data_IF_904869959856
#
_entry.id   IF_904869959856
#
_cell.length_a   1.000
_cell.length_b   1.000
_cell.length_c   1.000
_cell.angle_alpha   90.00
_cell.angle_beta   90.00
_cell.angle_gamma   90.00
#
_symmetry.space_group_name_H-M   'P 1'
#
loop_
_entity.id
_entity.type
_entity.pdbx_description
1 polymer ?
#
# COMPACT_ATOMS: atom_id res chain seq x y z
N UNK A 1 -23.15 28.89 10.61
CA UNK A 1 -23.12 28.04 9.71
C UNK A 1 -23.37 28.40 8.47
N UNK A 2 -21.90 28.75 7.72
CA UNK A 2 -22.82 29.42 6.41
C UNK A 2 -22.69 28.18 5.16
N UNK A 3 -24.22 28.20 4.39
CA UNK A 3 -24.32 27.01 3.85
C UNK A 3 -23.05 26.76 2.91
N UNK A 4 -22.69 28.31 2.03
CA UNK A 4 -21.35 28.05 1.41
C UNK A 4 -20.59 26.74 1.82
N UNK A 5 -20.04 27.03 3.23
CA UNK A 5 -18.73 26.51 3.64
C UNK A 5 -19.23 24.45 3.57
N UNK A 6 -20.55 24.25 3.79
CA UNK A 6 -20.82 22.98 3.82
C UNK A 6 -21.20 22.30 2.26
N UNK A 7 -21.63 23.16 0.86
CA UNK A 7 -21.95 23.23 -0.37
C UNK A 7 -20.15 22.37 -0.37
N UNK A 8 -19.14 23.23 -0.17
CA UNK A 8 -17.61 23.09 -0.55
C UNK A 8 -17.19 22.10 0.25
N UNK A 9 -17.39 21.78 1.51
CA UNK A 9 -16.98 20.52 2.01
C UNK A 9 -17.60 18.80 0.83
N UNK A 10 -18.98 19.33 0.87
CA UNK A 10 -19.29 17.80 -0.08
C UNK A 10 -18.28 17.91 -1.18
N UNK A 11 -18.43 19.14 -2.04
CA UNK A 11 -18.25 19.02 -3.40
C UNK A 11 -16.49 18.33 -2.51
N UNK A 12 -15.44 18.56 -2.21
CA UNK A 12 -14.33 18.21 -1.91
C UNK A 12 -14.29 16.86 -1.56
N UNK A 13 -15.18 16.04 -0.93
CA UNK A 13 -15.28 15.17 -0.43
C UNK A 13 -15.64 14.08 -1.97
N UNK A 14 -16.47 14.39 -2.64
CA UNK A 14 -16.82 14.00 -3.83
C UNK A 14 -15.98 13.83 -4.65
N UNK A 15 -15.12 15.11 -4.69
CA UNK A 15 -14.33 15.48 -5.60
C UNK A 15 -13.34 14.44 -5.65
N UNK A 16 -12.79 14.19 -4.00
CA UNK A 16 -11.75 13.35 -3.65
C UNK A 16 -12.38 11.97 -3.67
N UNK A 17 -13.08 11.41 -3.86
CA UNK A 17 -13.55 10.25 -3.95
C UNK A 17 -13.67 9.62 -5.13
N UNK A 18 -14.20 10.68 -6.21
CA UNK A 18 -14.26 10.27 -7.82
C UNK A 18 -12.30 10.07 -8.43
N UNK A 19 -11.61 11.25 -7.56
CA UNK A 19 -10.05 11.27 -8.07
C UNK A 19 -9.25 10.01 -7.84
N UNK A 20 -9.59 10.08 -6.77
CA UNK A 20 -8.87 9.22 -6.02
C UNK A 20 -9.64 7.19 -6.33
N UNK A 21 -10.65 7.06 -6.77
CA UNK A 21 -11.42 5.79 -7.45
C UNK A 21 -10.55 6.07 -8.80
N UNK A 22 -10.61 7.09 -9.46
CA UNK A 22 -10.06 7.13 -11.01
C UNK A 22 -8.22 6.72 -10.93
N UNK A 23 -7.70 7.35 -10.02
CA UNK A 23 -6.52 7.20 -10.20
C UNK A 23 -6.00 5.87 -9.86
N UNK A 24 -6.61 5.00 -8.84
CA UNK A 24 -6.26 3.52 -8.14
C UNK A 24 -6.94 2.48 -9.61
N UNK A 25 -8.00 3.04 -10.17
CA UNK A 25 -8.63 2.25 -11.28
C UNK A 25 -7.66 2.42 -12.13
N UNK A 26 -6.97 3.21 -12.63
CA UNK A 26 -6.06 3.62 -13.19
C UNK A 26 -4.83 2.93 -13.25
N UNK A 27 -4.42 3.00 -11.75
CA UNK A 27 -3.31 2.03 -11.46
C UNK A 27 -3.46 0.68 -11.83
N UNK A 28 -4.53 0.19 -11.36
CA UNK A 28 -5.31 -1.42 -11.20
C UNK A 28 -5.10 -2.03 -13.04
N UNK A 29 -5.19 -0.86 -13.92
CA UNK A 29 -5.50 -1.29 -14.93
C UNK A 29 -3.75 -1.72 -16.03
N UNK A 30 -3.00 -0.88 -15.20
CA UNK A 30 -2.11 -0.92 -15.61
C UNK A 30 -1.32 -2.35 -15.52
N UNK A 31 -1.80 -2.39 -13.87
CA UNK A 31 -1.17 -3.88 -13.27
C UNK A 31 -1.71 -4.95 -13.98
N UNK A 32 -3.00 -4.81 -14.50
CA UNK A 32 -3.72 -5.55 -15.13
C UNK A 32 -3.15 -6.14 -16.60
N UNK A 33 -2.47 -4.84 -17.60
CA UNK A 33 -1.61 -4.75 -18.65
C UNK A 33 -0.33 -5.74 -18.43
N UNK A 34 0.24 -5.57 -17.59
CA UNK A 34 1.71 -6.03 -16.96
C UNK A 34 0.91 -8.08 -16.63
N UNK A 35 0.34 -8.16 -16.31
CA UNK A 35 -0.31 -9.29 -15.91
C UNK A 35 -0.20 -10.17 -17.29
N UNK A 36 -1.16 -9.46 -17.69
CA UNK A 36 -1.56 -10.32 -19.22
C UNK A 36 -0.36 -10.54 -19.87
N UNK A 37 0.97 -10.09 -19.65
CA UNK A 37 2.10 -10.45 -20.59
C UNK A 37 2.25 -12.02 -19.71
N UNK A 38 1.96 -12.44 -18.48
CA UNK A 38 2.08 -13.46 -18.52
C UNK A 38 1.18 -14.65 -18.22
N UNK A 39 0.16 -14.15 -19.10
CA UNK A 39 -1.31 -15.00 -19.05
C UNK A 39 -2.14 -14.91 -17.70
N UNK A 40 -1.94 -14.05 -16.90
CA UNK A 40 -2.26 -13.94 -15.85
C UNK A 40 -3.66 -12.97 -15.90
N UNK A 41 -4.80 -13.29 -15.08
CA UNK A 41 -6.24 -12.54 -15.48
C UNK A 41 -6.67 -12.58 -14.29
N UNK A 42 -6.68 -11.06 -13.69
CA UNK A 42 -7.58 -10.78 -12.56
C UNK A 42 -9.18 -9.69 -12.77
N UNK A 43 -9.82 -10.21 -13.54
CA UNK A 43 -10.65 -9.42 -14.03
C UNK A 43 -11.30 -8.50 -13.25
N UNK A 44 -11.99 -8.71 -11.87
CA UNK A 44 -12.44 -7.89 -10.64
C UNK A 44 -11.25 -6.92 -9.93
N UNK A 45 -9.79 -6.99 -10.66
CA UNK A 45 -9.01 -5.72 -9.54
C UNK A 45 -9.18 -4.39 -9.92
N UNK A 46 -9.68 -3.67 -11.32
CA UNK A 46 -10.40 -2.78 -11.45
C UNK A 46 -11.10 -2.56 -10.67
N UNK A 47 -12.27 -3.11 -10.17
CA UNK A 47 -13.78 -2.68 -9.33
C UNK A 47 -12.62 -2.41 -8.28
N UNK A 48 -11.73 -3.52 -7.65
CA UNK A 48 -11.17 -3.34 -5.90
C UNK A 48 -10.01 -2.25 -6.16
N UNK A 49 -9.57 -1.88 -6.97
CA UNK A 49 -8.78 -0.56 -7.07
C UNK A 49 -9.89 0.46 -6.90
N UNK A 50 -10.53 0.71 -7.78
CA UNK A 50 -11.84 2.14 -7.57
C UNK A 50 -12.64 2.31 -6.21
N UNK A 51 -12.60 1.00 -5.33
CA UNK A 51 -13.65 1.19 -4.29
C UNK A 51 -12.07 1.66 -3.42
N UNK A 52 -11.17 0.71 -3.34
CA UNK A 52 -9.63 1.42 -2.07
C UNK A 52 -9.31 2.62 -2.65
N UNK A 53 -9.44 3.28 -3.99
CA UNK A 53 -9.32 4.59 -4.41
C UNK A 53 -10.64 5.43 -4.02
N UNK A 54 -11.72 5.09 -3.80
CA UNK A 54 -13.00 5.89 -3.64
C UNK A 54 -12.83 6.00 -1.95
N UNK A 55 -12.16 5.15 -1.40
CA UNK A 55 -12.02 5.16 -0.03
C UNK A 55 -11.30 5.99 0.46
N UNK A 56 -10.13 6.00 -0.38
CA UNK A 56 -8.67 6.76 0.39
C UNK A 56 -9.15 8.32 -0.11
N UNK A 57 -9.55 8.21 -1.13
CA UNK A 57 -9.99 9.83 -1.87
C UNK A 57 -10.83 10.29 -1.05
N UNK A 58 -12.32 9.67 -0.37
CA UNK A 58 -13.23 10.20 0.54
C UNK A 58 -12.73 10.70 1.80
N UNK A 59 -11.46 9.75 2.36
CA UNK A 59 -11.15 10.31 3.48
C UNK A 59 -10.18 11.46 3.45
N UNK A 60 -9.16 11.68 2.19
CA UNK A 60 -8.74 12.42 1.78
C UNK A 60 -9.96 13.99 1.34
N UNK A 61 -10.68 14.21 0.72
CA UNK A 61 -11.33 14.91 0.63
C UNK A 61 -11.99 15.51 1.87
N UNK A 62 -12.44 14.25 3.09
CA UNK A 62 -13.34 15.15 4.00
C UNK A 62 -12.11 15.55 4.99
N UNK A 63 -10.66 15.56 4.97
CA UNK A 63 -9.92 15.55 6.09
C UNK A 63 -9.36 17.39 5.16
N UNK A 64 -9.51 17.13 4.05
CA UNK A 64 -9.09 18.73 3.18
C UNK A 64 -10.54 19.44 3.85
N UNK A 65 -11.48 19.30 3.55
CA UNK A 65 -12.89 19.47 4.21
C UNK A 65 -12.60 20.08 5.74
N UNK A 66 -12.92 19.28 6.32
CA UNK A 66 -12.73 19.22 8.05
C UNK A 66 -11.94 20.50 8.37
N UNK A 67 -10.41 20.41 7.78
CA UNK A 67 -9.01 21.47 8.11
C UNK A 67 -9.37 22.76 7.58
N UNK A 68 -10.06 23.23 6.15
CA UNK A 68 -10.67 24.22 5.63
C UNK A 68 -11.90 24.86 6.60
N UNK A 69 -12.42 24.25 7.25
CA UNK A 69 -13.85 24.41 8.21
C UNK A 69 -13.66 24.70 9.37
N UNK A 70 -12.02 24.10 10.06
CA UNK A 70 -11.97 24.13 11.43
C UNK A 70 -10.80 25.79 11.56
N UNK A 71 -9.82 26.27 10.59
CA UNK A 71 -9.26 27.14 10.86
C UNK A 71 -8.27 27.98 10.01
N UNK A 72 -8.89 28.41 9.06
CA UNK A 72 -8.34 29.15 7.64
C UNK A 72 -6.89 29.99 8.31
N UNK A 73 -7.13 30.30 9.62
CA UNK A 73 -5.90 31.34 9.90
C UNK A 73 -4.57 30.40 10.64
N UNK A 74 -4.31 29.33 10.45
CA UNK A 74 -3.41 28.26 10.81
C UNK A 74 -2.41 28.48 10.62
N UNK A 75 -1.10 28.80 10.66
CA UNK A 75 0.66 29.04 10.74
C UNK A 75 0.81 27.72 9.50
N UNK A 76 1.80 28.02 8.58
CA UNK A 76 2.48 27.28 8.24
C UNK A 76 2.43 25.73 8.02
N UNK A 77 3.32 25.85 9.73
CA UNK A 77 3.53 24.55 10.36
C UNK A 77 2.42 23.62 10.63
N UNK A 78 1.38 24.26 11.11
CA UNK A 78 -0.36 23.46 10.97
C UNK A 78 -0.40 22.81 9.88
N UNK A 79 -0.24 23.74 9.12
CA UNK A 79 -0.87 23.02 7.62
C UNK A 79 0.33 22.04 6.97
N UNK A 80 1.00 22.28 7.33
CA UNK A 80 2.24 20.97 6.51
C UNK A 80 2.01 19.84 8.07
N UNK A 81 1.65 19.77 8.59
CA UNK A 81 1.46 19.07 9.63
C UNK A 81 0.06 18.10 9.26
N UNK A 82 -0.83 18.80 9.53
CA UNK A 82 -1.87 18.37 8.81
C UNK A 82 -1.87 17.51 7.20
N UNK A 83 -1.49 18.03 6.31
CA UNK A 83 -1.08 18.06 5.03
C UNK A 83 -0.50 16.55 5.22
N UNK A 84 0.44 15.97 6.44
CA UNK A 84 1.23 14.74 6.96
C UNK A 84 -0.07 13.09 6.30
N UNK A 85 -1.54 14.17 7.23
CA UNK A 85 -2.44 13.00 7.10
C UNK A 85 -2.95 12.00 5.60
N UNK A 86 -3.26 13.34 4.80
CA UNK A 86 -3.02 13.37 3.33
C UNK A 86 -2.03 12.12 3.03
N UNK A 87 -1.31 12.43 2.83
CA UNK A 87 -0.21 11.94 2.77
C UNK A 87 0.04 10.11 3.08
N UNK A 88 0.10 10.17 4.21
CA UNK A 88 -0.49 9.14 4.95
C UNK A 88 -1.49 8.19 4.60
N UNK A 89 -2.81 8.76 4.05
CA UNK A 89 -3.93 8.13 3.43
C UNK A 89 -3.80 7.64 2.16
N UNK A 90 -3.21 8.65 1.17
CA UNK A 90 -2.86 8.34 -0.17
C UNK A 90 -2.26 7.37 -0.19
N UNK A 91 -0.92 7.17 0.41
CA UNK A 91 0.25 6.22 0.40
C UNK A 91 -0.28 4.93 1.03
N UNK A 92 -1.35 4.99 2.43
CA UNK A 92 -1.54 3.54 2.37
C UNK A 92 -2.95 3.06 1.09
N UNK A 93 -3.20 3.55 1.11
CA UNK A 93 -4.41 3.34 -0.11
C UNK A 93 -3.39 2.75 -1.37
N UNK A 94 -2.68 3.48 -1.88
CA UNK A 94 -1.74 2.94 -2.84
C UNK A 94 -0.71 0.99 -2.41
N UNK A 95 -0.26 1.35 -1.47
CA UNK A 95 -0.01 0.09 -0.75
C UNK A 95 -0.61 -0.81 -0.63
N UNK A 96 -1.81 -0.99 -0.34
CA UNK A 96 -3.13 -1.66 0.18
C UNK A 96 -3.49 -2.32 -1.38
N UNK A 97 -4.01 -1.43 -2.15
CA UNK A 97 -4.06 -2.18 -4.05
C UNK A 97 -2.55 -2.92 -4.35
N UNK A 98 -1.73 -2.75 -4.07
CA UNK A 98 -0.56 -3.54 -4.36
C UNK A 98 -0.13 -4.77 -3.85
N UNK A 99 -0.73 -4.54 -2.30
CA UNK A 99 -0.63 -6.07 -1.80
C UNK A 99 -1.94 -6.87 -1.71
N UNK A 100 -2.97 -6.29 -1.92
CA UNK A 100 -4.34 -6.84 -2.63
C UNK A 100 -4.04 -7.65 -3.84
N UNK A 101 -3.34 -7.46 -4.70
CA UNK A 101 -2.64 -7.26 -6.21
C UNK A 101 -1.80 -8.92 -6.05
N UNK A 102 -1.30 -8.21 -5.48
CA UNK A 102 -0.26 -9.70 -5.07
C UNK A 102 -0.64 -10.63 -4.44
N UNK A 103 -1.59 -10.28 -2.96
CA UNK A 103 -2.37 -11.84 -2.62
C UNK A 103 -2.92 -12.38 -3.83
N UNK A 104 -3.58 -11.89 -4.52
CA UNK A 104 -4.75 -12.46 -5.42
C UNK A 104 -3.59 -13.55 -6.02
N UNK A 105 -3.01 -12.89 -6.55
CA UNK A 105 -2.11 -13.67 -7.34
C UNK A 105 -1.76 -14.70 -6.44
N UNK A 106 -0.76 -14.93 -5.15
CA UNK A 106 -0.85 -16.10 -4.33
C UNK A 106 -1.57 -16.92 -3.99
N UNK A 107 -2.92 -16.49 -3.94
CA UNK A 107 -3.89 -17.27 -3.75
C UNK A 107 -4.61 -17.78 -4.77
N UNK A 108 -4.76 -17.37 -6.16
CA UNK A 108 -5.15 -18.24 -7.30
C UNK A 108 -3.92 -19.55 -6.98
N UNK A 109 -2.62 -18.76 -7.05
CA UNK A 109 -1.48 -20.09 -7.44
C UNK A 109 -1.51 -21.50 -6.20
N UNK A 110 -1.48 -20.80 -5.08
CA UNK A 110 -1.70 -21.57 -4.15
C UNK A 110 -3.32 -22.29 -4.35
N UNK A 111 -3.86 -22.15 -5.08
CA UNK A 111 -5.62 -23.34 -5.14
C UNK A 111 -5.18 -23.63 -6.46
N UNK A 112 -4.53 -23.51 -7.39
CA UNK A 112 -4.15 -24.11 -8.56
C UNK A 112 -3.18 -25.27 -8.10
N UNK A 113 -2.12 -25.15 -6.80
CA UNK A 113 -1.33 -26.22 -6.27
C UNK A 113 -2.42 -27.42 -5.64
N UNK A 114 -3.51 -26.87 -5.36
CA UNK A 114 -4.50 -28.29 -4.58
C UNK A 114 -5.30 -28.81 -5.91
N UNK A 115 -5.23 -28.25 -6.90
CA UNK A 115 -5.93 -29.35 -7.54
C UNK A 115 -5.68 -30.58 -7.87
N UNK A 116 -6.78 -31.59 -8.22
CA UNK A 116 -6.18 -32.93 -8.34
C UNK A 116 -5.69 -33.08 -10.21
N UNK A 117 -4.48 -33.28 -10.18
CA UNK A 117 -3.58 -33.16 -11.70
C UNK A 117 -2.70 -32.31 -11.63
N UNK A 118 -2.61 -31.11 -10.48
CA UNK A 118 -1.32 -30.35 -10.42
C UNK A 118 -1.89 -28.96 -10.83
N UNK A 119 -1.35 -27.43 -11.03
CA UNK A 119 -1.67 -26.54 -11.19
C UNK A 119 -1.90 -26.68 -12.98
N UNK A 120 -3.01 -25.73 -12.88
CA UNK A 120 -3.89 -25.60 -14.24
C UNK A 120 -3.03 -24.40 -15.58
N UNK A 121 -3.44 -24.86 -16.60
CA UNK A 121 -2.45 -23.61 -17.40
C UNK A 121 -2.51 -22.13 -17.35
N UNK A 122 -3.52 -21.84 -16.84
CA UNK A 122 -3.13 -20.64 -16.67
C UNK A 122 -2.66 -20.27 -15.01
N UNK A 123 -2.13 -20.97 -14.69
CA UNK A 123 -0.83 -20.18 -13.40
C UNK A 123 0.15 -19.77 -13.70
N UNK A 124 0.66 -19.63 -12.67
CA UNK A 124 2.34 -19.76 -12.71
C UNK A 124 3.37 -20.97 -12.63
N UNK A 125 2.80 -22.02 -12.02
CA UNK A 125 2.80 -22.94 -11.83
C UNK A 125 2.57 -23.97 -12.71
N UNK A 126 1.42 -23.96 -13.20
CA UNK A 126 1.32 -24.78 -15.15
C UNK A 126 2.19 -24.03 -16.00
N UNK A 127 2.60 -22.72 -16.27
CA UNK A 127 3.83 -22.21 -17.06
C UNK A 127 5.18 -22.90 -16.62
N UNK A 128 5.48 -22.79 -15.26
CA UNK A 128 6.65 -23.64 -14.92
C UNK A 128 6.55 -25.09 -15.23
N UNK A 129 5.59 -26.05 -14.57
CA UNK A 129 5.78 -27.23 -15.31
C UNK A 129 5.49 -27.55 -16.96
N UNK A 130 4.95 -26.50 -17.74
CA UNK A 130 5.41 -26.62 -19.48
C UNK A 130 6.65 -26.76 -19.67
N UNK A 131 7.78 -25.46 -18.91
CA UNK A 131 8.88 -25.50 -19.16
C UNK A 131 9.84 -26.49 -18.72
N UNK A 132 9.71 -26.78 -17.55
CA UNK A 132 10.47 -27.96 -16.93
C UNK A 132 10.39 -29.57 -17.85
N UNK A 133 9.01 -29.52 -18.64
CA UNK A 133 8.86 -31.09 -19.72
C UNK A 133 9.71 -30.72 -20.81
N UNK A 134 9.67 -29.05 -21.25
CA UNK A 134 10.30 -28.56 -22.11
C UNK A 134 12.15 -29.41 -22.15
N UNK A 135 12.43 -28.53 -21.04
CA UNK A 135 14.03 -28.78 -20.59
C UNK A 135 14.52 -30.17 -20.38
N UNK A 136 13.11 -30.93 -19.73
CA UNK A 136 13.76 -32.46 -19.66
C UNK A 136 13.50 -33.11 -21.22
N UNK A 137 13.04 -32.71 -22.11
CA UNK A 137 13.25 -33.42 -23.48
C UNK A 137 14.11 -33.34 -24.00
N UNK A 138 14.61 -31.49 -23.88
CA UNK A 138 16.15 -31.17 -24.74
C UNK A 138 17.16 -31.18 -23.71
N UNK A 139 17.07 -31.68 -22.44
CA UNK A 139 18.53 -32.08 -21.74
C UNK A 139 18.85 -33.42 -21.00
N UNK A 140 19.30 -34.06 -21.57
CA UNK A 140 19.56 -35.63 -21.01
C UNK A 140 20.79 -36.02 -19.75
N UNK A 141 21.29 -34.17 -19.52
CA UNK A 141 22.21 -34.96 -18.05
C UNK A 141 21.47 -33.74 -16.88
N UNK A 142 21.15 -34.27 -15.74
CA UNK A 142 20.23 -33.74 -14.25
C UNK A 142 20.93 -32.36 -13.86
N UNK A 143 22.10 -32.65 -14.47
CA UNK A 143 22.82 -31.09 -13.50
C UNK A 143 22.39 -29.77 -14.59
N UNK A 144 22.85 -30.14 -15.61
CA UNK A 144 22.03 -28.81 -17.02
C UNK A 144 20.60 -28.68 -16.46
N UNK A 145 20.05 -29.58 -16.52
CA UNK A 145 18.50 -29.64 -16.09
C UNK A 145 18.12 -28.87 -14.95
N UNK A 146 18.78 -29.12 -13.85
CA UNK A 146 18.66 -28.28 -12.63
C UNK A 146 18.74 -27.14 -12.65
N UNK A 147 20.10 -26.40 -13.45
CA UNK A 147 20.58 -24.83 -13.57
C UNK A 147 19.66 -24.65 -14.40
N UNK A 148 19.15 -24.60 -15.48
CA UNK A 148 18.04 -24.16 -16.01
C UNK A 148 16.19 -24.12 -15.38
N UNK A 149 16.13 -25.37 -14.64
CA UNK A 149 14.85 -25.02 -13.81
C UNK A 149 15.44 -24.21 -12.89
N UNK A 150 16.25 -23.92 -11.87
CA UNK A 150 16.81 -22.76 -10.97
C UNK A 150 16.41 -21.59 -11.33
N UNK A 151 16.33 -21.37 -12.94
CA UNK A 151 17.06 -19.75 -13.46
C UNK A 151 15.26 -19.55 -14.01
N UNK A 152 14.75 -20.27 -14.41
CA UNK A 152 13.20 -20.27 -14.37
C UNK A 152 12.32 -19.91 -12.91
N UNK A 153 12.92 -21.14 -12.21
CA UNK A 153 12.00 -20.73 -10.72
C UNK A 153 12.34 -19.43 -10.29
N UNK A 154 13.57 -18.82 -10.34
CA UNK A 154 14.07 -17.53 -9.70
C UNK A 154 13.28 -16.13 -10.80
N UNK A 155 13.03 -16.93 -12.00
CA UNK A 155 12.29 -15.55 -12.86
C UNK A 155 10.49 -15.78 -11.95
N UNK A 156 10.04 -16.68 -11.66
CA UNK A 156 8.89 -16.80 -11.18
C UNK A 156 8.48 -16.21 -10.32
N UNK A 157 9.39 -16.43 -9.07
CA UNK A 157 9.48 -15.86 -7.64
C UNK A 157 10.08 -14.45 -7.75
N UNK A 158 10.82 -13.50 -8.68
CA UNK A 158 10.87 -12.53 -8.93
C UNK A 158 9.85 -11.74 -8.81
N UNK A 159 8.94 -12.59 -10.24
CA UNK A 159 7.80 -11.42 -10.14
C UNK A 159 6.70 -11.34 -9.36
N UNK A 160 6.66 -12.20 -8.09
CA UNK A 160 5.93 -11.62 -7.57
C UNK A 160 6.88 -11.32 -6.35
N UNK A 161 8.33 -11.57 -6.17
CA UNK A 161 8.92 -11.40 -4.88
C UNK A 161 9.26 -9.58 -4.89
N UNK A 162 9.76 -9.11 -6.38
CA UNK A 162 10.46 -7.93 -6.39
C UNK A 162 9.41 -6.68 -6.09
N UNK A 163 8.12 -7.09 -6.73
CA UNK A 163 7.03 -5.76 -6.31
C UNK A 163 6.83 -6.48 -4.95
N UNK A 164 6.93 -7.27 -4.18
CA UNK A 164 6.74 -7.14 -2.72
C UNK A 164 7.60 -6.74 -2.14
N UNK A 165 9.07 -7.14 -2.37
CA UNK A 165 10.17 -6.36 -1.79
C UNK A 165 10.15 -4.65 -1.54
N UNK A 166 9.86 -4.39 -2.83
CA UNK A 166 9.62 -2.94 -2.92
C UNK A 166 8.73 -2.41 -2.55
N UNK A 167 7.20 -2.90 -1.96
CA UNK A 167 6.05 -2.39 -1.61
C UNK A 167 6.99 -2.43 0.24
N UNK A 168 7.32 -3.61 0.53
CA UNK A 168 8.05 -3.61 2.12
C UNK A 168 8.55 -2.47 2.46
N UNK A 169 9.65 -2.26 1.28
CA UNK A 169 10.65 -1.02 1.77
C UNK A 169 9.98 0.07 1.28
N UNK A 170 8.89 0.24 0.45
CA UNK A 170 8.54 1.82 0.57
C UNK A 170 7.42 2.26 1.62
N UNK A 171 6.75 1.37 2.10
CA UNK A 171 5.81 1.37 3.41
C UNK A 171 6.59 1.73 4.63
N UNK A 172 7.86 1.82 5.08
CA UNK A 172 8.76 2.38 5.37
C UNK A 172 8.32 4.14 5.62
N UNK A 173 7.94 4.56 3.82
CA UNK A 173 7.85 6.09 3.89
C UNK A 173 6.54 6.45 5.17
N UNK A 174 5.27 5.85 5.35
CA UNK A 174 4.03 5.75 6.08
C UNK A 174 4.71 6.76 7.47
N UNK A 175 5.59 5.75 8.47
CA UNK A 175 5.94 6.33 9.28
C UNK A 175 6.83 7.51 9.21
N UNK A 176 6.93 8.31 8.54
CA UNK A 176 8.10 9.11 8.03
C UNK A 176 7.15 10.43 7.99
N UNK A 177 5.58 9.88 7.16
CA UNK A 177 4.96 11.24 6.79
C UNK A 177 4.09 11.37 8.46
N UNK A 178 3.85 10.26 9.66
CA UNK A 178 3.51 10.54 10.91
C UNK A 178 4.44 11.19 11.37
N UNK A 179 6.02 11.19 11.00
CA UNK A 179 6.99 12.09 11.88
C UNK A 179 7.27 13.44 11.38
N UNK A 180 6.82 13.92 10.03
CA UNK A 180 6.44 14.84 9.72
C UNK A 180 5.22 15.98 10.40
N UNK A 181 4.44 15.26 10.54
CA UNK A 181 3.41 15.69 11.39
C UNK A 181 3.77 15.71 12.95
N UNK A 182 4.87 15.08 13.33
CA UNK A 182 4.95 15.41 14.67
C UNK A 182 6.05 16.74 15.18
N UNK A 183 7.04 16.22 14.12
CA UNK A 183 7.92 17.75 13.99
C UNK A 183 7.13 19.20 13.84
N UNK A 184 5.93 19.32 12.96
CA UNK A 184 5.24 20.52 13.15
C UNK A 184 4.86 20.66 14.28
N UNK A 185 3.83 19.77 14.77
CA UNK A 185 3.54 20.00 16.32
C UNK A 185 4.29 20.44 17.00
N UNK A 186 5.65 19.73 17.57
CA UNK A 186 6.84 19.96 18.50
C UNK A 186 6.80 21.55 18.03
N UNK A 187 7.04 21.81 16.43
CA UNK A 187 7.49 23.77 16.32
C UNK A 187 6.70 24.40 16.27
N UNK A 188 5.03 24.12 16.72
CA UNK A 188 3.90 24.61 17.03
C UNK A 188 4.65 25.26 18.39
N UNK A 189 4.35 24.01 19.20
CA UNK A 189 4.32 24.31 20.69
C UNK A 189 5.44 24.86 21.14
N UNK A 190 6.55 24.95 20.61
CA UNK A 190 8.08 25.58 20.70
C UNK A 190 7.94 27.73 20.45
N UNK A 191 7.00 27.70 19.05
CA UNK A 191 6.90 29.31 18.98
C UNK A 191 5.69 29.27 19.98
N UNK A 192 4.92 28.92 20.45
CA UNK A 192 4.01 29.28 21.57
C UNK A 192 4.88 29.12 22.91
N UNK A 193 5.90 28.65 23.29
CA UNK A 193 6.64 28.88 24.57
C UNK A 193 7.81 30.48 24.32
N UNK A 194 8.09 30.58 23.41
CA UNK A 194 8.89 31.48 22.98
C UNK A 194 8.03 32.77 23.06
N UNK A 195 6.78 32.72 22.83
CA UNK A 195 6.03 34.52 22.81
C UNK A 195 5.33 34.80 24.42
N UNK A 196 5.80 33.99 25.77
CA UNK A 196 5.07 34.10 26.53
C UNK A 196 6.11 35.33 27.58
N UNK A 197 5.69 36.39 27.75
CA UNK A 197 5.57 37.43 28.33
C UNK A 197 4.83 37.74 29.75
N UNK A 198 3.71 37.37 29.59
CA UNK A 198 2.54 37.85 30.65
C UNK A 198 1.73 36.34 31.56
N UNK A 199 1.48 36.04 32.66
CA UNK A 199 0.73 35.05 33.43
C UNK A 199 -0.49 35.05 32.19
N UNK A 200 -1.35 35.79 32.42
CA UNK A 200 -2.42 35.60 31.15
C UNK A 200 -2.45 35.18 29.84
N UNK A 201 -0.92 35.88 29.06
CA UNK A 201 -0.37 34.73 28.04
C UNK A 201 -0.54 33.91 27.95
N UNK A 202 0.22 33.53 29.16
CA UNK A 202 0.86 32.05 30.05
C UNK A 202 -0.21 30.66 29.63
N UNK A 203 -1.61 30.91 30.31
CA UNK A 203 -2.46 30.51 29.66
C UNK A 203 -3.14 29.90 28.70
N UNK A 204 -3.17 31.11 27.83
CA UNK A 204 -3.39 30.91 26.36
C UNK A 204 -2.07 29.82 25.58
N UNK A 205 -0.89 30.62 25.62
CA UNK A 205 0.32 29.61 25.38
C UNK A 205 0.15 28.27 25.60
N UNK A 206 -0.27 27.59 26.70
CA UNK A 206 -0.96 26.45 27.41
C UNK A 206 -1.53 26.03 26.76
N UNK A 207 -3.17 26.33 26.21
CA UNK A 207 -3.97 25.94 25.23
C UNK A 207 -3.40 25.49 24.26
N UNK A 208 -2.32 26.84 23.41
CA UNK A 208 -1.79 26.39 21.47
C UNK A 208 -0.69 25.49 21.76
N UNK A 209 -0.27 25.36 22.44
CA UNK A 209 1.13 24.23 23.15
C UNK A 209 0.49 22.84 23.02
N UNK A 210 -0.71 22.81 23.87
CA UNK A 210 -1.62 21.80 23.79
C UNK A 210 -1.60 21.29 22.62
N UNK A 211 -2.70 21.95 21.56
CA UNK A 211 -2.75 22.14 20.37
C UNK A 211 -1.97 21.27 19.61
N UNK A 212 -0.40 21.78 19.50
CA UNK A 212 0.86 21.35 18.92
C UNK A 212 1.07 20.00 19.06
N UNK A 213 0.95 19.67 20.16
CA UNK A 213 1.43 18.26 20.96
C UNK A 213 0.38 16.89 20.97
N UNK A 214 -1.28 17.93 20.73
CA UNK A 214 -1.97 16.79 20.01
C UNK A 214 -1.59 16.38 18.59
N UNK A 215 -1.56 17.50 17.82
CA UNK A 215 -1.19 16.95 16.21
C UNK A 215 0.05 16.42 16.50
N UNK A 216 0.80 16.62 16.87
CA UNK A 216 2.23 15.79 17.19
C UNK A 216 1.75 13.81 17.50
N UNK A 217 1.08 13.70 18.67
CA UNK A 217 0.72 12.21 18.61
C UNK A 217 0.07 11.49 17.91
N UNK A 218 -1.04 12.66 17.51
CA UNK A 218 -1.92 12.13 16.41
C UNK A 218 -1.68 11.86 15.00
N UNK A 219 -0.81 12.53 14.59
CA UNK A 219 -0.34 12.35 13.44
C UNK A 219 0.84 11.06 13.64
N UNK A 220 1.58 10.85 14.64
CA UNK A 220 2.12 9.65 14.72
C UNK A 220 1.20 8.46 14.67
N UNK A 221 0.30 8.57 15.70
CA UNK A 221 -0.74 7.37 15.89
C UNK A 221 -1.17 7.31 14.22
N UNK A 222 -1.59 7.94 13.93
CA UNK A 222 -2.20 7.48 12.72
C UNK A 222 -1.67 6.92 11.59
N UNK A 223 -0.06 7.48 11.67
CA UNK A 223 0.69 7.03 10.81
C UNK A 223 1.48 5.27 10.96
N UNK A 224 1.03 4.89 12.09
CA UNK A 224 1.71 3.52 13.23
C UNK A 224 0.37 2.73 12.65
N UNK A 225 -0.87 3.53 12.86
CA UNK A 225 -2.34 2.95 12.78
C UNK A 225 -1.97 2.23 11.01
N UNK A 226 -1.97 3.21 10.21
CA UNK A 226 -1.79 2.48 9.00
C UNK A 226 -0.30 1.62 8.23
N UNK A 227 0.53 2.16 9.14
CA UNK A 227 1.81 1.25 8.85
C UNK A 227 1.76 0.00 8.89
N UNK A 228 1.05 -0.45 10.63
CA UNK A 228 1.58 -1.78 11.30
C UNK A 228 0.54 -2.91 10.73
N UNK A 229 -0.55 -2.66 10.47
CA UNK A 229 -1.84 -3.93 9.62
C UNK A 229 -0.85 -3.88 7.75
N UNK A 230 -0.44 -2.96 7.55
CA UNK A 230 0.08 -3.17 6.27
C UNK A 230 1.38 -3.52 5.69
N UNK A 231 2.67 -3.41 6.76
CA UNK A 231 3.47 -4.23 7.40
C UNK A 231 3.39 -5.62 7.32
N UNK A 232 2.77 -6.07 7.78
CA UNK A 232 2.09 -7.33 8.64
C UNK A 232 1.57 -8.23 7.57
N UNK A 233 0.63 -7.82 6.61
CA UNK A 233 0.35 -8.14 5.22
C UNK A 233 1.30 -8.72 4.51
N UNK A 234 2.40 -7.57 4.53
CA UNK A 234 3.12 -7.72 3.66
C UNK A 234 4.37 -9.06 3.69
N UNK A 235 4.54 -8.85 5.28
CA UNK A 235 5.54 -9.93 5.38
C UNK A 235 4.52 -11.37 5.49
N UNK A 236 3.51 -11.44 6.04
CA UNK A 236 2.56 -12.58 5.63
C UNK A 236 2.57 -13.17 4.09
N UNK A 237 2.62 -12.18 3.43
CA UNK A 237 2.78 -12.55 1.52
C UNK A 237 4.23 -13.01 1.27
N UNK A 238 4.61 -12.78 2.23
CA UNK A 238 6.93 -13.04 1.79
C UNK A 238 6.53 -14.90 2.42
N UNK A 239 6.22 -14.80 3.42
CA UNK A 239 5.79 -16.24 4.16
C UNK A 239 5.13 -17.09 2.92
N UNK A 240 4.21 -16.47 2.09
CA UNK A 240 3.57 -17.25 1.14
C UNK A 240 3.98 -17.10 0.10
N UNK A 241 4.91 -16.91 -0.47
CA UNK A 241 5.93 -16.97 -1.68
C UNK A 241 7.02 -17.91 -1.30
N UNK A 242 7.15 -17.73 -0.52
CA UNK A 242 8.57 -18.59 0.47
C UNK A 242 8.08 -19.94 0.21
N UNK A 243 6.32 -20.53 0.84
CA UNK A 243 5.94 -21.66 0.74
C UNK A 243 6.11 -22.12 -0.44
N UNK A 244 5.25 -21.52 -1.50
CA UNK A 244 4.93 -21.67 -2.77
C UNK A 244 6.67 -21.64 -3.66
N UNK A 245 7.56 -21.49 -3.28
CA UNK A 245 8.38 -21.53 -3.84
C UNK A 245 9.27 -23.33 -3.32
N UNK A 246 8.57 -23.33 -2.02
CA UNK A 246 9.15 -24.91 -1.74
C UNK A 246 8.38 -25.84 -2.37
N UNK A 247 6.67 -25.74 -2.85
CA UNK A 247 6.28 -26.64 -3.66
C UNK A 247 6.61 -26.86 -4.94
N UNK A 248 7.17 -25.59 -5.78
CA UNK A 248 7.85 -25.41 -6.96
C UNK A 248 8.99 -26.35 -7.06
N UNK A 249 9.97 -26.07 -6.22
CA UNK A 249 11.09 -26.52 -6.15
C UNK A 249 11.25 -28.47 -5.45
N UNK A 250 10.15 -28.80 -4.91
CA UNK A 250 9.47 -30.24 -4.72
C UNK A 250 8.80 -30.74 -6.44
N UNK A 251 8.16 -30.23 -6.82
CA UNK A 251 7.95 -30.54 -8.04
C UNK A 251 8.68 -30.92 -8.80
N UNK A 252 9.99 -30.78 -8.95
CA UNK A 252 11.08 -30.93 -9.71
C UNK A 252 11.35 -32.14 -9.56
N UNK A 253 11.32 -32.73 -8.50
CA UNK A 253 12.02 -33.63 -7.78
C UNK A 253 11.48 -34.96 -7.96
N UNK A 254 9.59 -34.70 -7.74
CA UNK A 254 8.49 -35.54 -7.42
C UNK A 254 7.29 -34.93 -8.70
N UNK A 255 7.48 -35.31 -9.82
CA UNK A 255 6.58 -35.38 -10.63
C UNK A 255 5.28 -35.54 -10.42
N UNK A 256 3.59 -34.67 -9.87
CA UNK A 256 3.27 -35.28 -10.15
C UNK A 256 2.37 -36.50 -11.13
#
# INVERSE_FOLDING_TARGET
>A
MNWLVIVVGILFVLAGGISGSYLQLQRARRMRQRDRIYELDLPHLQYIGGGIGAIAGLLIGGLAAYYLALNQQASAFAWIGRLSYILIAWAAGGHLLSLVHIGLHLYREEQAWQERGGPGRKSLGGRRMRQLDELRREHRRYADLKSRDEEVLDELVGLLGDPLTHVRRDLTRIPLYGYLGTVCGILLTAQELSQIDEATQAFKALGAMAEGLVLAFKTTLVGLLAYLPLRKAADYLLQRLSSLEDVWTRARESPL
#
